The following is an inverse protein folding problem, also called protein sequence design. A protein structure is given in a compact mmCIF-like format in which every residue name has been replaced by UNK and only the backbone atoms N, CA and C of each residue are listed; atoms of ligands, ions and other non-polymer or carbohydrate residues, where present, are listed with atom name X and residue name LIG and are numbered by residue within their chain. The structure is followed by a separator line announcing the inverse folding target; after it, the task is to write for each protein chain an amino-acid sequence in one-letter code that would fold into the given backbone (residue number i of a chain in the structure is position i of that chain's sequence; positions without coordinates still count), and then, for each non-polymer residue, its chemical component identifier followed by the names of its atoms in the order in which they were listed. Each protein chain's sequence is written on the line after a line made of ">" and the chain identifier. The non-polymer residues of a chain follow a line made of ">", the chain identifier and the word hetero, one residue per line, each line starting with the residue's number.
data_IF_346022791526
#
_entry.id   IF_346022791526
#
_cell.length_a   1.000
_cell.length_b   1.000
_cell.length_c   1.000
_cell.angle_alpha   90.00
_cell.angle_beta   90.00
_cell.angle_gamma   90.00
#
_symmetry.space_group_name_H-M   'P 1'
#
loop_
_entity.id
_entity.type
_entity.pdbx_description
1 polymer ?
#
# COMPACT_ATOMS: atom_id res chain seq x y z
N UNK A 1 -16.12 -12.87 9.62
CA UNK A 1 -15.54 -12.68 8.69
C UNK A 1 -15.35 -11.73 7.86
N UNK A 2 -16.36 -10.84 6.96
CA UNK A 2 -16.36 -9.51 6.39
C UNK A 2 -15.54 -8.60 6.84
N UNK A 3 -16.23 -8.03 8.32
CA UNK A 3 -15.32 -6.96 9.01
C UNK A 3 -14.37 -7.04 8.99
N UNK A 4 -13.44 -8.46 9.49
CA UNK A 4 -12.25 -8.47 9.80
C UNK A 4 -11.41 -8.39 8.47
N UNK A 5 -12.05 -8.84 7.25
CA UNK A 5 -11.53 -8.80 5.84
C UNK A 5 -11.31 -7.03 5.65
N UNK A 6 -12.33 -6.48 5.54
CA UNK A 6 -12.45 -5.10 5.34
C UNK A 6 -10.96 -4.41 6.56
N UNK A 7 -10.52 -4.51 7.41
CA UNK A 7 -9.76 -4.27 8.41
C UNK A 7 -8.17 -4.62 7.89
N UNK A 8 -8.27 -5.96 7.51
CA UNK A 8 -7.11 -6.02 6.45
C UNK A 8 -6.87 -5.85 5.27
N UNK A 9 -7.88 -5.36 4.67
CA UNK A 9 -7.59 -4.87 3.32
C UNK A 9 -7.34 -3.01 3.59
N UNK A 10 -8.10 -2.61 4.90
CA UNK A 10 -7.43 -1.53 5.04
C UNK A 10 -5.95 -1.18 5.52
N UNK A 11 -5.88 -2.10 6.22
CA UNK A 11 -4.18 -2.29 7.02
C UNK A 11 -3.34 -2.66 5.40
N UNK A 12 -3.87 -3.35 4.86
CA UNK A 12 -2.52 -3.26 3.69
C UNK A 12 -3.26 -1.90 2.44
N UNK A 13 -3.93 -1.53 2.66
CA UNK A 13 -3.67 -0.14 1.84
C UNK A 13 -2.91 1.06 2.66
N UNK A 14 -2.97 1.11 3.89
CA UNK A 14 -2.46 2.02 4.40
C UNK A 14 -1.09 1.78 4.42
N UNK A 15 -0.26 0.78 4.68
CA UNK A 15 1.40 0.10 4.94
C UNK A 15 1.65 0.61 3.52
N UNK A 16 0.85 0.17 2.27
CA UNK A 16 1.28 0.68 1.07
C UNK A 16 1.90 1.88 0.57
N UNK A 17 0.64 3.18 0.85
CA UNK A 17 1.00 4.08 1.12
C UNK A 17 1.91 5.37 1.77
N UNK A 18 2.00 4.52 3.12
CA UNK A 18 3.26 4.93 4.04
C UNK A 18 4.91 4.15 3.75
N UNK A 19 4.77 3.13 3.23
CA UNK A 19 5.92 2.90 2.19
C UNK A 19 6.42 3.46 0.79
N UNK A 20 5.49 3.46 0.18
CA UNK A 20 5.48 4.72 -0.84
C UNK A 20 6.09 6.08 -0.82
N UNK A 21 5.22 6.50 0.34
CA UNK A 21 5.50 8.28 0.57
C UNK A 21 7.11 7.87 1.06
N UNK A 22 7.47 7.17 1.96
CA UNK A 22 8.38 6.65 2.64
C UNK A 22 9.74 6.75 1.26
N UNK A 23 9.39 5.85 0.36
CA UNK A 23 10.66 5.19 -0.97
C UNK A 23 10.77 7.19 -1.33
N UNK A 24 9.60 8.07 -1.40
CA UNK A 24 9.99 8.87 -1.92
C UNK A 24 10.06 10.33 -1.25
N UNK A 25 10.30 9.90 0.27
CA UNK A 25 10.71 11.19 1.09
C UNK A 25 12.71 10.59 0.78
N UNK A 26 13.09 9.87 0.40
CA UNK A 26 14.14 8.91 0.05
C UNK A 26 14.86 9.03 -1.38
N UNK A 27 13.70 9.65 -2.06
CA UNK A 27 14.34 10.52 -3.61
C UNK A 27 14.11 8.94 -4.51
N UNK A 28 13.23 8.32 -4.39
CA UNK A 28 13.25 7.20 -5.11
C UNK A 28 11.83 7.53 -6.53
N UNK A 29 12.21 7.46 -7.38
CA UNK A 29 11.33 7.36 -8.56
C UNK A 29 10.06 6.58 -7.83
N UNK A 30 9.01 7.45 -8.33
CA UNK A 30 7.66 7.19 -7.81
C UNK A 30 7.50 5.38 -8.41
N UNK A 31 7.69 4.88 -9.73
CA UNK A 31 7.44 3.41 -10.26
C UNK A 31 7.88 2.67 -9.54
N UNK A 32 9.17 2.97 -9.00
CA UNK A 32 10.22 1.92 -8.35
C UNK A 32 9.79 1.47 -7.06
N UNK A 33 9.08 3.57 -5.94
CA UNK A 33 8.98 2.91 -4.85
C UNK A 33 7.55 1.88 -4.61
N UNK A 34 6.76 2.06 -5.79
CA UNK A 34 5.03 1.02 -6.12
C UNK A 34 5.75 0.03 -6.50
N UNK A 35 6.49 -0.52 -7.13
CA UNK A 35 7.19 -1.80 -7.12
C UNK A 35 7.82 -2.70 -6.26
N UNK A 36 8.57 -1.96 -5.07
CA UNK A 36 9.41 -2.14 -3.69
C UNK A 36 8.48 -2.49 -3.24
N UNK A 37 7.07 -2.00 -2.64
CA UNK A 37 6.21 -1.86 -1.99
C UNK A 37 5.80 -2.77 -2.15
N UNK A 38 5.01 -3.30 -3.31
CA UNK A 38 4.24 -4.50 -4.15
C UNK A 38 5.06 -5.60 -3.64
N UNK A 39 6.34 -5.85 -3.94
CA UNK A 39 6.73 -6.90 -4.25
C UNK A 39 6.76 -7.52 -2.13
N UNK A 40 7.21 -6.33 -1.20
CA UNK A 40 6.99 -6.77 0.13
C UNK A 40 5.59 -7.24 0.29
N UNK A 41 4.40 -7.10 -0.36
CA UNK A 41 3.40 -7.35 0.01
C UNK A 41 2.79 -8.53 -0.61
N UNK A 42 3.48 -8.66 -1.61
CA UNK A 42 3.13 -10.02 -1.90
C UNK A 42 3.51 -11.18 -1.08
N UNK A 43 5.15 -11.19 -0.94
CA UNK A 43 5.12 -11.91 0.58
C UNK A 43 4.59 -12.07 1.72
N UNK A 44 4.00 -10.99 2.24
CA UNK A 44 2.89 -11.22 3.46
C UNK A 44 1.67 -11.77 3.13
N UNK A 45 1.13 -11.68 1.95
CA UNK A 45 0.00 -12.03 1.68
C UNK A 45 0.03 -13.54 1.62
N UNK A 46 1.24 -14.48 1.01
CA UNK A 46 1.36 -15.51 0.58
C UNK A 46 1.72 -15.92 1.80
N UNK A 47 1.99 -15.61 2.44
CA UNK A 47 2.36 -16.24 4.74
C UNK A 47 0.77 -15.76 4.91
N UNK A 48 0.05 -15.06 5.05
CA UNK A 48 -1.09 -14.95 5.48
C UNK A 48 -2.21 -16.00 4.94
N UNK A 49 -1.94 -16.25 3.50
CA UNK A 49 -2.64 -16.97 3.06
C UNK A 49 -2.36 -18.79 3.36
N UNK A 50 -1.01 -18.91 3.11
CA UNK A 50 0.01 -20.46 3.56
C UNK A 50 -0.17 -20.58 5.30
N UNK A 51 -0.32 -19.72 6.15
CA UNK A 51 -1.31 -19.80 7.49
C UNK A 51 -2.24 -19.93 7.74
N UNK A 52 -3.36 -19.22 6.60
CA UNK A 52 -4.65 -19.72 7.00
C UNK A 52 -4.58 -21.12 6.30
N UNK A 53 -4.07 -21.47 5.73
CA UNK A 53 -4.15 -23.18 4.40
C UNK A 53 -3.36 -24.25 5.76
N UNK A 54 -2.37 -23.78 6.40
CA UNK A 54 -1.94 -24.65 7.40
C UNK A 54 -2.82 -24.22 8.88
N UNK A 55 -3.25 -23.70 8.90
CA UNK A 55 -4.40 -23.20 10.40
C UNK A 55 -5.49 -24.52 9.97
N UNK A 56 -6.20 -24.21 8.80
CA UNK A 56 -6.95 -25.53 8.34
C UNK A 56 -6.83 -26.57 8.46
N UNK A 57 -5.54 -27.04 8.29
CA UNK A 57 -5.04 -28.06 8.08
C UNK A 57 -5.41 -29.39 9.46
N UNK A 58 -5.47 -29.04 10.28
CA UNK A 58 -5.57 -29.51 11.37
C UNK A 58 -7.01 -30.18 11.75
N UNK A 59 -7.85 -29.15 11.25
CA UNK A 59 -9.31 -29.21 11.14
C UNK A 59 -9.82 -29.51 10.12
N UNK A 60 -9.21 -29.86 9.12
CA UNK A 60 -9.66 -30.92 8.10
C UNK A 60 -8.92 -32.49 8.00
N UNK A 61 -7.91 -33.01 8.99
CA UNK A 61 -7.72 -34.32 10.03
C UNK A 61 -8.70 -34.80 10.99
N UNK A 62 -9.01 -33.74 11.57
CA UNK A 62 -10.03 -34.57 12.87
C UNK A 62 -11.34 -33.13 12.59
N UNK A 63 -12.64 -33.34 12.01
CA UNK A 63 -13.44 -32.77 11.98
C UNK A 63 -14.66 -32.52 13.29
N UNK A 64 -13.60 -31.41 14.12
CA UNK A 64 -14.65 -31.19 15.48
C UNK A 64 -15.60 -30.31 15.59
N UNK A 65 -16.56 -30.33 16.12
CA UNK A 65 -17.19 -29.14 16.55
C UNK A 65 -16.62 -27.49 16.28
N UNK A 66 -17.31 -27.04 15.48
CA UNK A 66 -16.52 -25.57 14.93
C UNK A 66 -15.82 -25.20 13.73
N UNK A 67 -15.39 -26.80 13.34
CA UNK A 67 -14.98 -26.83 11.50
C UNK A 67 -15.85 -25.60 10.74
N UNK A 68 -16.80 -25.84 10.70
CA UNK A 68 -18.23 -25.15 9.72
C UNK A 68 -18.06 -23.43 9.97
N UNK A 69 -17.27 -22.87 11.20
CA UNK A 69 -17.20 -21.74 11.60
C UNK A 69 -15.40 -21.31 10.64
N UNK A 70 -14.70 -21.73 10.80
CA UNK A 70 -13.43 -21.91 10.54
C UNK A 70 -13.42 -22.01 8.90
N UNK A 71 -14.17 -22.86 8.37
CA UNK A 71 -14.08 -22.96 7.02
C UNK A 71 -14.81 -21.94 6.31
N UNK A 72 -15.56 -21.14 6.66
CA UNK A 72 -16.47 -20.24 6.35
C UNK A 72 -15.56 -18.43 6.45
N UNK A 73 -14.61 -18.56 7.38
CA UNK A 73 -13.90 -17.73 7.92
C UNK A 73 -12.53 -17.45 6.53
N UNK A 74 -11.99 -18.77 6.91
CA UNK A 74 -11.03 -18.96 5.72
C UNK A 74 -11.71 -18.82 4.21
N UNK A 75 -12.71 -19.45 3.69
CA UNK A 75 -13.19 -19.07 2.45
C UNK A 75 -13.33 -17.28 2.43
N UNK A 76 -13.71 -16.50 3.18
CA UNK A 76 -13.45 -15.22 3.11
C UNK A 76 -12.79 -14.67 3.39
N UNK A 77 -11.70 -14.80 3.78
CA UNK A 77 -10.35 -14.20 3.84
C UNK A 77 -9.28 -14.18 2.54
N UNK A 78 -10.05 -15.77 2.10
CA UNK A 78 -8.79 -15.85 1.06
C UNK A 78 -9.33 -14.89 -0.28
N UNK A 79 -10.78 -15.10 -0.73
CA UNK A 79 -11.71 -14.67 -1.61
C UNK A 79 -11.63 -12.94 -1.57
N UNK A 80 -11.69 -12.46 -0.10
CA UNK A 80 -11.48 -11.22 -0.17
C UNK A 80 -10.06 -10.53 -0.25
N UNK A 81 -8.79 -11.42 -0.18
CA UNK A 81 -7.51 -10.91 0.16
C UNK A 81 -7.39 -10.90 -1.34
N UNK A 82 -7.94 -11.74 -2.50
CA UNK A 82 -7.74 -11.39 -3.94
C UNK A 82 -8.68 -9.95 -4.76
N UNK A 83 -9.24 -9.88 -4.41
CA UNK A 83 -10.07 -9.07 -4.71
C UNK A 83 -9.13 -7.70 -3.83
N UNK A 84 -9.21 -7.93 -2.92
CA UNK A 84 -8.24 -6.53 -2.11
C UNK A 84 -6.50 -6.24 -3.44
N UNK A 85 -6.14 -7.46 -3.69
CA UNK A 85 -4.66 -7.02 -4.25
C UNK A 85 -4.87 -6.66 -5.65
N UNK A 86 -6.12 -7.10 -6.30
CA UNK A 86 -6.55 -6.63 -7.49
C UNK A 86 -7.50 -4.95 -7.26
N UNK A 87 -7.98 -4.48 -6.36
CA UNK A 87 -8.54 -2.97 -6.11
C UNK A 87 -7.07 -2.27 -5.31
N UNK A 88 -6.65 -3.11 -4.33
CA UNK A 88 -4.84 -2.21 -4.16
C UNK A 88 -4.14 -1.86 -5.53
N UNK A 89 -3.90 -2.68 -6.18
CA UNK A 89 -3.37 -2.54 -7.57
C UNK A 89 -4.25 -1.54 -8.37
N UNK A 90 -5.12 -1.25 -8.89
CA UNK A 90 -5.90 -0.51 -9.22
C UNK A 90 -6.03 0.98 -8.88
N UNK A 91 -6.01 1.07 -7.44
CA UNK A 91 -6.59 2.25 -6.57
C UNK A 91 -5.11 2.65 -6.16
N UNK A 92 -4.44 2.41 -5.78
CA UNK A 92 -3.35 2.78 -5.56
C UNK A 92 -2.11 3.71 -6.97
N UNK A 93 -2.28 2.83 -8.03
CA UNK A 93 -1.56 4.00 -9.19
C UNK A 93 -2.62 4.98 -9.30
N UNK A 94 -4.13 5.18 -9.78
CA UNK A 94 -4.71 5.85 -9.80
C UNK A 94 -5.05 7.37 -8.87
N UNK A 95 -4.69 7.12 -7.41
CA UNK A 95 -4.69 7.99 -6.67
C UNK A 95 -3.03 8.76 -6.48
N UNK A 96 -1.92 7.84 -6.66
CA UNK A 96 -0.52 8.29 -6.91
C UNK A 96 -0.77 8.92 -7.99
N UNK A 97 -1.20 9.24 -9.45
CA UNK A 97 -1.42 9.83 -10.27
C UNK A 97 -2.25 11.22 -10.32
N UNK A 98 -3.28 10.90 -9.48
CA UNK A 98 -4.12 12.17 -8.91
C UNK A 98 -3.68 13.58 -8.01
N UNK A 99 -2.69 12.64 -7.16
CA UNK A 99 -2.08 13.38 -6.02
C UNK A 99 -0.80 14.14 -6.85
N UNK A 100 0.19 13.13 -7.84
CA UNK A 100 1.39 13.97 -8.42
C UNK A 100 0.42 14.97 -9.38
N UNK A 101 -0.69 14.40 -10.23
CA UNK A 101 -1.16 16.12 -11.42
C UNK A 101 -1.30 16.50 -10.37
N UNK A 102 -2.12 16.62 -9.31
CA UNK A 102 -1.82 18.06 -8.15
C UNK A 102 -0.88 18.65 -8.41
N UNK A 103 0.57 18.26 -7.45
CA UNK A 103 1.31 18.71 -7.10
C UNK A 103 2.27 19.20 -8.57
N UNK A 104 1.93 18.79 -9.44
CA UNK A 104 2.32 19.27 -11.03
C UNK A 104 1.75 20.96 -11.26
N UNK A 105 0.16 20.81 -11.08
CA UNK A 105 -0.15 21.53 -11.41
C UNK A 105 -0.09 23.24 -10.17
N UNK A 106 0.45 22.96 -8.81
CA UNK A 106 0.88 23.49 -7.90
C UNK A 106 1.95 24.44 -7.95
N UNK A 107 2.77 23.59 -8.27
CA UNK A 107 4.43 23.11 -9.05
C UNK A 107 4.51 24.24 -10.16
N UNK A 108 3.42 24.21 -11.60
CA UNK A 108 3.27 25.14 -12.14
C UNK A 108 3.10 26.59 -12.14
N UNK A 109 2.05 26.85 -10.95
CA UNK A 109 0.98 28.14 -10.61
C UNK A 109 2.06 29.03 -9.74
N UNK A 110 3.32 27.89 -9.24
CA UNK A 110 4.11 29.22 -8.03
C UNK A 110 5.01 29.92 -8.79
N UNK A 111 5.18 31.49 -9.22
CA UNK A 111 5.92 32.24 -9.33
C UNK A 111 7.56 32.06 -9.45
N UNK A 112 8.23 31.96 -10.49
CA UNK A 112 9.28 31.79 -10.56
C UNK A 112 9.83 32.55 -9.28
N UNK A 113 11.02 31.80 -8.53
CA UNK A 113 11.63 33.15 -7.19
C UNK A 113 12.67 33.36 -7.94
N UNK A 114 12.59 34.45 -8.56
CA UNK A 114 13.68 35.52 -8.76
C UNK A 114 14.97 35.39 -7.90
N UNK A 115 15.67 34.93 -8.78
CA UNK A 115 17.29 34.62 -8.45
C UNK A 115 17.30 36.29 -7.28
N UNK A 116 17.42 35.93 -6.38
CA UNK A 116 18.04 36.65 -5.00
C UNK A 116 19.01 37.33 -4.96
N UNK A 117 19.66 38.65 -5.97
CA UNK A 117 20.87 39.03 -5.84
C UNK A 117 21.40 38.77 -4.63
N UNK A 118 22.74 38.07 -4.41
CA UNK A 118 23.20 37.72 -3.76
C UNK A 118 23.78 39.01 -2.48
N UNK A 119 23.22 39.30 -1.64
CA UNK A 119 23.28 39.99 -0.36
C UNK A 119 24.75 40.31 -0.17
N UNK A 120 25.80 39.20 -0.76
CA UNK A 120 27.44 39.25 -0.51
C UNK A 120 28.06 40.51 -1.04
N UNK A 121 27.35 40.53 -1.91
CA UNK A 121 28.46 42.07 -3.03
C UNK A 121 28.02 43.34 -2.58
N UNK A 122 27.10 43.74 -1.46
CA UNK A 122 26.66 44.89 -1.00
C UNK A 122 27.68 44.98 0.53
N UNK A 123 28.50 44.54 1.20
CA UNK A 123 29.18 44.46 2.58
C UNK A 123 30.31 44.05 1.62
N UNK A 124 30.87 44.57 1.04
CA UNK A 124 32.51 44.94 0.39
C UNK A 124 32.59 46.34 -0.97
N UNK A 125 32.11 47.31 -0.20
CA UNK A 125 32.31 49.02 -0.70
C UNK A 125 32.40 49.60 0.44
#
# INVERSE_FOLDING_TARGET
>A
GFIMMVGVVVNHAILLVDLTREAQANGANLSDAIRMSLNQRLRAILASTLTGALGALPMAVNPGPGSVIYRGLAAVNVGGVVISLIFSLLLLPSLMRLFFAGERKRAALAPPRGERPRLVDAEAA
#
